data_IF_772052702132
#
_entry.id   IF_772052702132
#
_cell.length_a   1.000
_cell.length_b   1.000
_cell.length_c   1.000
_cell.angle_alpha   90.00
_cell.angle_beta   90.00
_cell.angle_gamma   90.00
#
_symmetry.space_group_name_H-M   'P 1'
#
loop_
_entity.id
_entity.type
_entity.pdbx_description
1 polymer ?
#
# COMPACT_ATOMS: atom_id res chain seq x y z
N UNK A 1 1.46 8.49 -27.94
CA UNK A 1 0.95 7.46 -27.28
C UNK A 1 1.84 7.25 -25.95
N UNK A 2 1.11 7.60 -24.63
CA UNK A 2 1.65 7.44 -23.36
C UNK A 2 2.14 6.26 -23.45
N UNK A 3 3.52 5.80 -23.32
CA UNK A 3 3.66 4.58 -23.06
C UNK A 3 3.04 4.49 -21.47
N UNK A 4 2.08 3.59 -21.07
CA UNK A 4 1.34 2.76 -20.01
C UNK A 4 2.53 1.91 -19.37
N UNK A 5 3.18 2.63 -18.87
CA UNK A 5 4.13 1.64 -17.64
C UNK A 5 3.79 0.63 -17.10
N UNK A 6 4.42 -0.30 -17.30
CA UNK A 6 3.41 -1.47 -16.82
C UNK A 6 4.08 -1.63 -15.47
N UNK A 7 3.66 -1.57 -14.47
CA UNK A 7 3.76 -1.48 -12.67
C UNK A 7 5.05 -3.43 -12.64
N UNK A 8 3.98 -3.99 -12.85
CA UNK A 8 4.46 -5.26 -13.02
C UNK A 8 5.69 -5.73 -13.48
N UNK A 9 5.71 -5.09 -14.96
CA UNK A 9 7.58 -5.25 -15.18
C UNK A 9 8.65 -4.74 -14.69
N UNK A 10 8.21 -3.05 -13.51
CA UNK A 10 9.20 -2.39 -13.48
C UNK A 10 9.40 -3.11 -11.66
N UNK A 11 8.28 -4.29 -11.51
CA UNK A 11 8.75 -4.63 -10.17
C UNK A 11 9.69 -5.75 -10.20
N UNK A 12 9.44 -6.33 -11.41
CA UNK A 12 10.16 -7.56 -12.00
C UNK A 12 11.81 -7.32 -12.37
N UNK A 13 11.90 -6.27 -13.29
CA UNK A 13 13.26 -5.74 -13.57
C UNK A 13 13.87 -5.57 -12.30
N UNK A 14 13.70 -4.80 -10.99
CA UNK A 14 14.33 -4.07 -9.91
C UNK A 14 14.25 -5.78 -9.23
N UNK A 15 13.60 -7.02 -9.18
CA UNK A 15 13.51 -7.66 -8.65
C UNK A 15 14.85 -8.51 -9.05
N UNK A 16 14.77 -8.67 -10.05
CA UNK A 16 15.82 -9.56 -10.65
C UNK A 16 17.37 -9.32 -10.92
N UNK A 17 17.31 -7.96 -10.15
CA UNK A 17 18.77 -7.18 -9.61
C UNK A 17 19.68 -8.24 -8.87
N UNK A 18 18.93 -8.40 -7.80
CA UNK A 18 19.52 -9.17 -6.91
C UNK A 18 18.06 -9.91 -6.02
N UNK A 19 18.91 -10.98 -5.92
CA UNK A 19 17.44 -12.06 -4.66
C UNK A 19 17.63 -11.28 -3.37
N UNK A 20 16.72 -11.40 -2.68
CA UNK A 20 16.64 -10.53 -1.15
C UNK A 20 16.19 -11.48 -0.25
N UNK A 21 16.16 -11.33 1.35
CA UNK A 21 16.18 -12.46 2.04
C UNK A 21 14.52 -11.42 2.65
N UNK A 22 13.67 -12.41 3.01
CA UNK A 22 12.12 -11.27 2.82
C UNK A 22 11.64 -12.33 4.08
N UNK A 23 11.31 -11.99 5.01
CA UNK A 23 10.21 -12.21 6.10
C UNK A 23 8.86 -12.24 5.86
N UNK A 24 8.08 -13.23 6.03
CA UNK A 24 6.67 -13.25 5.51
C UNK A 24 6.00 -14.05 6.65
N UNK A 25 4.86 -13.76 7.21
CA UNK A 25 4.23 -14.30 8.31
C UNK A 25 2.73 -15.11 7.68
N UNK A 26 3.06 -16.08 8.01
CA UNK A 26 2.08 -17.09 6.72
C UNK A 26 1.50 -18.48 8.70
N UNK A 27 -0.09 -18.03 8.29
CA UNK A 27 -0.89 -18.92 9.56
C UNK A 27 -1.40 -20.30 8.86
N UNK A 28 -1.85 -19.83 7.52
CA UNK A 28 -2.66 -20.43 7.20
C UNK A 28 -2.44 -21.05 5.68
N UNK A 29 -1.34 -22.14 5.45
CA UNK A 29 -0.41 -22.17 4.39
C UNK A 29 -1.54 -23.01 3.64
N UNK A 30 -2.22 -22.11 3.30
CA UNK A 30 -3.50 -22.77 1.69
C UNK A 30 -2.50 -23.31 0.15
N UNK A 31 -3.13 -23.93 -0.28
CA UNK A 31 -2.90 -24.25 -1.36
C UNK A 31 -1.92 -22.97 -2.60
N UNK A 32 -3.13 -21.95 -2.70
CA UNK A 32 -2.55 -21.27 -3.28
C UNK A 32 -1.50 -19.86 -2.81
N UNK A 33 -1.77 -20.13 -1.47
CA UNK A 33 -0.72 -19.44 -0.77
C UNK A 33 0.64 -19.66 -0.70
N UNK A 34 1.33 -21.65 -0.95
CA UNK A 34 2.06 -22.18 -1.06
C UNK A 34 2.51 -21.81 -2.69
N UNK A 35 1.57 -21.94 -3.51
CA UNK A 35 1.55 -21.70 -5.10
C UNK A 35 2.78 -20.20 -4.95
N UNK A 36 1.68 -19.47 -4.63
CA UNK A 36 2.32 -17.77 -4.73
C UNK A 36 3.41 -18.05 -4.00
N UNK A 37 4.06 -18.32 -2.98
CA UNK A 37 5.44 -18.34 -2.31
C UNK A 37 6.32 -18.87 -3.47
N UNK A 38 5.57 -20.07 -3.11
CA UNK A 38 6.66 -20.91 -4.52
C UNK A 38 7.45 -20.37 -5.74
N UNK A 39 6.73 -19.44 -6.51
CA UNK A 39 6.79 -18.50 -7.58
C UNK A 39 7.11 -17.53 -6.98
N UNK A 40 6.95 -16.71 -5.67
CA UNK A 40 7.97 -15.64 -5.22
C UNK A 40 9.93 -16.23 -5.10
N UNK A 41 9.94 -17.50 -4.65
CA UNK A 41 10.88 -17.59 -4.33
C UNK A 41 11.95 -17.74 -5.15
N UNK A 42 11.68 -17.47 -6.81
CA UNK A 42 12.59 -16.92 -7.84
C UNK A 42 12.80 -15.68 -7.46
N UNK A 43 12.75 -14.58 -7.09
CA UNK A 43 12.92 -13.73 -6.88
C UNK A 43 13.77 -13.36 -5.22
N UNK A 44 13.22 -14.12 -4.19
CA UNK A 44 13.46 -13.82 -3.04
C UNK A 44 13.50 -15.30 -2.30
N UNK A 45 14.48 -15.35 -0.72
CA UNK A 45 15.02 -16.30 -0.40
C UNK A 45 13.72 -15.80 0.87
N UNK A 46 13.02 -16.65 1.41
CA UNK A 46 11.77 -16.42 1.89
C UNK A 46 11.94 -16.97 3.45
N UNK A 47 11.78 -16.42 4.33
CA UNK A 47 11.88 -16.64 6.20
C UNK A 47 10.40 -16.76 6.49
N UNK A 48 10.05 -17.82 6.59
CA UNK A 48 8.58 -18.17 6.66
C UNK A 48 8.25 -18.39 8.20
N UNK A 49 7.48 -17.36 8.96
CA UNK A 49 7.15 -16.99 10.02
C UNK A 49 5.81 -17.50 10.76
N UNK A 50 5.51 -18.24 11.40
CA UNK A 50 3.82 -18.99 11.99
C UNK A 50 3.66 -20.23 11.41
N UNK A 51 2.55 -21.06 10.57
CA UNK A 51 2.77 -22.14 10.22
C UNK A 51 3.85 -22.87 9.24
N UNK A 52 4.17 -24.24 9.59
CA UNK A 52 5.19 -24.61 8.66
C UNK A 52 4.79 -24.91 7.29
N UNK A 53 5.79 -24.20 6.49
CA UNK A 53 5.66 -24.13 4.84
C UNK A 53 6.68 -24.96 4.11
N UNK A 54 6.78 -25.86 3.62
CA UNK A 54 7.48 -27.04 3.46
C UNK A 54 8.19 -26.69 2.12
N UNK A 55 9.91 -26.84 2.14
CA UNK A 55 10.38 -26.34 1.26
C UNK A 55 10.85 -24.67 1.31
N UNK A 56 10.79 -24.40 2.52
CA UNK A 56 11.50 -22.70 2.95
C UNK A 56 11.77 -23.06 4.06
N UNK A 57 12.52 -21.89 5.11
CA UNK A 57 13.05 -21.67 5.74
C UNK A 57 12.13 -21.46 7.14
N UNK A 58 11.80 -22.10 7.84
CA UNK A 58 10.72 -21.71 9.22
C UNK A 58 10.92 -21.36 10.22
N UNK A 59 10.25 -20.53 10.91
CA UNK A 59 10.20 -20.17 12.78
C UNK A 59 8.75 -20.41 12.68
N UNK A 60 8.54 -21.77 13.16
CA UNK A 60 7.07 -21.58 13.77
C UNK A 60 6.97 -21.28 14.76
N UNK A 61 5.59 -20.63 14.99
CA UNK A 61 4.84 -19.59 15.92
C UNK A 61 3.64 -19.32 15.53
N UNK A 62 2.75 -19.90 16.32
CA UNK A 62 0.90 -19.82 16.09
C UNK A 62 0.47 -18.51 16.89
N UNK A 63 1.36 -18.00 17.89
CA UNK A 63 0.66 -16.71 18.40
C UNK A 63 1.10 -14.88 17.06
N UNK A 64 -0.21 -14.53 17.11
CA UNK A 64 0.11 -13.63 15.86
C UNK A 64 1.11 -12.41 16.34
N UNK A 65 0.85 -12.19 17.38
CA UNK A 65 2.19 -11.34 18.04
C UNK A 65 3.41 -11.63 18.32
N UNK A 66 3.63 -12.46 18.88
CA UNK A 66 4.86 -12.84 19.25
C UNK A 66 5.84 -13.68 17.74
N UNK A 67 4.98 -13.79 16.55
CA UNK A 67 5.21 -13.94 14.79
C UNK A 67 5.44 -12.71 14.49
N UNK A 68 4.62 -11.60 14.89
CA UNK A 68 4.89 -10.16 14.28
C UNK A 68 6.59 -10.02 15.54
N UNK A 69 6.61 -10.12 16.36
CA UNK A 69 7.92 -9.95 17.02
C UNK A 69 9.21 -10.40 16.40
N UNK A 70 8.83 -11.44 15.96
CA UNK A 70 9.94 -12.73 15.41
C UNK A 70 10.31 -11.70 14.00
N UNK A 71 9.51 -11.46 13.41
CA UNK A 71 9.23 -10.91 12.20
C UNK A 71 9.99 -9.46 12.12
N UNK A 72 10.20 -8.86 13.49
CA UNK A 72 10.55 -7.11 13.56
C UNK A 72 11.85 -7.51 14.07
N UNK A 73 12.35 -8.52 14.56
CA UNK A 73 13.75 -8.32 15.37
C UNK A 73 14.13 -9.17 14.35
N UNK A 74 13.85 -10.02 13.57
CA UNK A 74 15.28 -10.50 12.04
C UNK A 74 15.29 -9.16 11.26
N UNK A 75 14.29 -8.41 11.22
CA UNK A 75 14.75 -7.01 9.82
C UNK A 75 15.92 -6.36 11.09
N UNK A 76 15.40 -6.03 12.07
CA UNK A 76 16.53 -4.96 12.66
C UNK A 76 17.40 -5.68 13.37
N UNK A 77 17.77 -6.97 13.25
CA UNK A 77 19.31 -7.54 13.24
C UNK A 77 19.82 -7.76 11.69
N UNK A 78 19.17 -7.38 11.20
CA UNK A 78 19.75 -7.33 9.34
C UNK A 78 19.55 -9.12 8.85
N UNK A 79 18.97 -9.68 9.44
CA UNK A 79 18.77 -10.84 9.02
C UNK A 79 17.94 -11.05 7.47
N UNK A 80 16.97 -10.64 7.42
CA UNK A 80 16.02 -10.15 6.51
C UNK A 80 16.21 -8.85 5.78
N UNK A 81 15.97 -8.36 4.88
CA UNK A 81 16.60 -7.15 3.86
C UNK A 81 15.07 -6.50 4.01
N UNK A 82 13.51 -7.09 3.75
CA UNK A 82 12.43 -6.48 4.12
C UNK A 82 11.20 -7.81 4.32
N UNK A 83 9.91 -7.54 5.04
CA UNK A 83 9.38 -8.09 5.23
C UNK A 83 8.05 -7.42 4.48
N UNK A 84 7.08 -8.69 4.37
CA UNK A 84 5.85 -8.82 3.77
C UNK A 84 5.18 -9.42 5.22
N UNK A 85 3.80 -8.32 6.35
CA UNK A 85 3.41 -8.17 6.87
C UNK A 85 2.36 -10.02 7.21
N UNK A 86 1.99 -10.33 5.86
CA UNK A 86 0.84 -11.25 5.71
C UNK A 86 -0.11 -11.61 6.17
N UNK A 87 -0.31 -12.47 7.49
CA UNK A 87 -1.87 -12.81 8.35
C UNK A 87 -1.59 -12.37 9.30
N UNK A 88 -0.96 -11.93 9.61
CA UNK A 88 -0.74 -11.36 11.45
C UNK A 88 -1.96 -9.93 10.68
N UNK A 89 -2.22 -9.85 12.41
CA UNK A 89 -2.69 -8.07 12.53
C UNK A 89 -1.72 -6.87 12.35
N UNK A 90 -2.12 -6.27 11.80
CA UNK A 90 -1.72 -4.98 11.20
C UNK A 90 -1.16 -4.55 12.39
N UNK A 91 -1.93 -4.22 13.74
CA UNK A 91 -1.52 -3.63 14.77
C UNK A 91 -0.51 -4.03 15.15
N UNK A 92 -0.41 -5.82 15.39
CA UNK A 92 0.72 -6.30 16.20
C UNK A 92 2.26 -6.16 15.36
N UNK A 93 2.11 -6.25 14.10
CA UNK A 93 3.14 -5.60 13.31
C UNK A 93 3.70 -4.13 13.64
N UNK A 94 3.22 -3.65 13.36
CA UNK A 94 3.25 -2.23 13.85
C UNK A 94 4.01 -1.90 15.64
N UNK A 95 3.56 -2.46 16.15
CA UNK A 95 3.74 -2.32 17.90
C UNK A 95 5.00 -2.95 17.83
N UNK A 96 5.35 -4.03 17.48
CA UNK A 96 6.23 -4.84 17.24
C UNK A 96 7.70 -3.68 16.93
N UNK A 97 7.31 -3.65 15.47
CA UNK A 97 7.95 -2.49 14.54
C UNK A 97 8.49 -1.38 15.72
N UNK A 98 7.95 -0.78 16.50
CA UNK A 98 7.55 0.77 16.84
C UNK A 98 8.53 0.54 18.36
N UNK A 99 8.09 -0.61 18.85
CA UNK A 99 8.98 -1.13 20.20
C UNK A 99 10.14 -1.56 19.94
N UNK A 100 10.50 -2.33 18.81
CA UNK A 100 11.89 -2.86 18.80
C UNK A 100 12.83 -1.98 17.88
N UNK A 101 12.38 -0.92 17.01
CA UNK A 101 13.15 -0.08 16.50
C UNK A 101 13.51 1.57 17.62
N UNK A 102 12.75 1.37 18.61
CA UNK A 102 12.95 2.02 19.92
C UNK A 102 12.42 3.50 18.91
N UNK A 103 11.52 3.54 18.69
CA UNK A 103 10.88 4.48 17.83
C UNK A 103 9.08 4.76 18.09
N UNK A 104 9.23 6.68 18.52
CA UNK A 104 7.71 6.77 18.75
C UNK A 104 6.51 6.62 17.98
N UNK A 105 5.09 6.06 18.40
CA UNK A 105 4.62 5.32 17.26
C UNK A 105 3.97 6.43 16.33
N UNK A 106 3.86 6.56 15.36
CA UNK A 106 3.68 7.46 14.22
C UNK A 106 1.93 7.11 14.34
N UNK A 107 1.61 8.47 14.36
CA UNK A 107 -0.05 8.75 14.64
C UNK A 107 -0.81 8.19 13.35
N UNK A 108 -1.87 7.33 13.66
CA UNK A 108 -2.64 6.95 12.31
C UNK A 108 -2.60 7.56 11.11
N UNK A 109 -3.23 8.73 11.32
CA UNK A 109 -3.31 10.18 10.69
C UNK A 109 -2.17 10.11 9.80
N UNK A 110 -0.81 10.39 10.00
CA UNK A 110 0.50 10.30 9.47
C UNK A 110 1.22 9.51 9.04
N UNK A 111 0.46 8.04 8.77
CA UNK A 111 1.20 6.95 8.26
C UNK A 111 0.91 7.30 6.69
N UNK A 112 2.02 6.69 6.02
CA UNK A 112 2.14 7.07 4.28
C UNK A 112 1.70 6.02 4.02
N UNK A 113 0.51 5.55 3.71
CA UNK A 113 0.22 4.15 3.19
C UNK A 113 0.09 4.00 1.84
N UNK A 114 0.31 3.59 0.65
CA UNK A 114 -0.02 3.70 -0.77
C UNK A 114 -0.60 1.87 -1.05
N UNK A 115 -1.37 1.89 -2.19
CA UNK A 115 -1.74 0.15 -2.57
C UNK A 115 -1.59 0.73 -3.76
N UNK A 116 -1.37 -0.18 -4.58
CA UNK A 116 -1.23 -0.19 -5.85
C UNK A 116 -2.54 -1.24 -6.55
N UNK A 117 -3.23 -0.81 -7.30
CA UNK A 117 -4.57 -1.92 -7.82
C UNK A 117 -3.99 -2.51 -8.91
N UNK A 118 -4.68 -3.27 -9.76
CA UNK A 118 -4.84 -3.85 -11.19
C UNK A 118 -5.58 -4.75 -11.36
N UNK A 119 -5.87 -4.00 -13.12
CA UNK A 119 -7.12 -4.75 -13.67
C UNK A 119 -6.75 -4.64 -15.41
N UNK A 120 -6.36 -5.75 -15.82
CA UNK A 120 -5.84 -5.96 -17.29
C UNK A 120 -4.51 -5.26 -17.31
N UNK A 121 -4.77 -3.85 -18.02
CA UNK A 121 -3.48 -3.39 -18.21
C UNK A 121 -3.27 -1.76 -17.70
N UNK A 122 -4.36 -1.76 -16.47
CA UNK A 122 -4.82 -0.42 -16.08
C UNK A 122 -4.28 -0.36 -14.94
N UNK A 123 -3.68 -0.37 -14.39
CA UNK A 123 -2.96 0.50 -12.90
C UNK A 123 -3.28 1.57 -12.49
N UNK A 124 -3.44 1.88 -10.74
CA UNK A 124 -3.13 2.70 -10.41
C UNK A 124 -2.90 2.76 -8.58
N UNK A 125 -2.20 4.04 -8.21
CA UNK A 125 -2.15 4.17 -6.64
C UNK A 125 -3.37 4.48 -6.09
N UNK A 126 -3.54 4.13 -4.74
CA UNK A 126 -4.85 4.60 -3.66
C UNK A 126 -4.07 5.01 -2.34
N UNK A 127 -4.05 6.19 -2.36
CA UNK A 127 -3.46 6.88 -0.78
C UNK A 127 -4.91 6.64 -0.32
N UNK A 128 -4.82 7.54 0.92
CA UNK A 128 -5.63 7.68 2.23
C UNK A 128 -6.74 6.16 2.08
N UNK A 129 -5.61 5.19 2.63
CA UNK A 129 -6.26 3.47 2.88
C UNK A 129 -6.41 3.00 3.96
N UNK A 130 -5.81 4.15 4.81
CA UNK A 130 -6.26 3.39 6.43
C UNK A 130 -7.11 4.45 7.02
N UNK A 131 -7.89 3.59 7.89
CA UNK A 131 -9.23 4.25 8.21
C UNK A 131 -8.96 5.50 8.74
N UNK A 132 -8.50 6.09 9.56
CA UNK A 132 -7.99 7.45 10.26
C UNK A 132 -7.65 8.47 9.51
N UNK A 133 -6.94 8.01 8.09
CA UNK A 133 -6.22 9.38 7.42
C UNK A 133 -7.18 10.11 6.49
N UNK A 134 -6.99 10.92 6.28
CA UNK A 134 -7.99 12.25 5.33
C UNK A 134 -8.47 13.06 5.81
N UNK A 135 -8.75 12.84 7.10
CA UNK A 135 -9.74 14.04 8.22
C UNK A 135 -9.20 15.16 8.55
N UNK A 136 -7.69 15.54 8.59
CA UNK A 136 -6.90 16.79 8.31
C UNK A 136 -6.20 17.20 7.00
N UNK A 137 -7.05 18.60 6.47
CA UNK A 137 -5.99 18.82 5.35
C UNK A 137 -4.60 18.55 5.42
N UNK A 138 -3.89 19.20 6.42
CA UNK A 138 -2.70 19.62 6.41
C UNK A 138 -1.66 17.62 6.38
N UNK A 139 -2.47 17.14 6.82
CA UNK A 139 -1.67 15.93 6.89
C UNK A 139 -2.28 14.79 5.85
N UNK A 140 -3.00 15.13 4.88
CA UNK A 140 -3.44 14.76 3.83
C UNK A 140 -2.58 15.41 2.63
N UNK A 141 -2.57 16.53 2.52
CA UNK A 141 -1.44 17.09 1.80
C UNK A 141 -0.35 16.49 1.86
N UNK A 142 0.44 16.39 3.35
CA UNK A 142 2.02 15.54 3.49
C UNK A 142 1.74 14.48 2.88
N UNK A 143 0.48 13.33 2.89
CA UNK A 143 0.39 12.07 2.65
C UNK A 143 0.48 11.79 1.67
N UNK A 144 -0.11 13.05 0.81
CA UNK A 144 -0.02 12.73 -1.10
C UNK A 144 0.53 13.41 -1.75
N UNK A 145 1.81 14.15 -1.53
CA UNK A 145 2.99 14.92 -1.64
C UNK A 145 3.66 13.74 -1.45
N UNK A 146 3.72 13.51 -0.99
CA UNK A 146 4.61 11.58 -0.14
C UNK A 146 4.29 10.64 -1.00
N UNK A 147 3.57 10.28 -1.12
CA UNK A 147 2.91 9.42 -2.55
C UNK A 147 3.31 9.72 -4.17
N UNK A 148 3.05 11.22 -4.19
CA UNK A 148 3.09 11.94 -5.55
C UNK A 148 5.05 11.67 -6.00
N UNK A 149 5.63 12.03 -4.91
CA UNK A 149 7.45 11.93 -5.34
C UNK A 149 7.69 10.10 -4.97
N UNK A 150 6.70 9.59 -4.57
CA UNK A 150 6.77 8.15 -4.48
C UNK A 150 6.95 7.48 -6.17
N UNK A 151 5.33 8.03 -6.71
CA UNK A 151 5.46 7.59 -8.15
C UNK A 151 6.56 7.90 -9.04
N UNK A 152 7.09 9.51 -8.82
CA UNK A 152 7.49 9.74 -9.90
C UNK A 152 9.43 8.96 -9.54
N UNK A 153 9.75 9.27 -8.53
CA UNK A 153 11.11 8.68 -8.23
C UNK A 153 11.03 7.04 -8.42
N UNK A 154 9.94 6.62 -7.76
CA UNK A 154 10.30 5.13 -7.91
C UNK A 154 9.85 4.19 -9.34
N UNK A 155 8.62 4.87 -10.03
CA UNK A 155 8.01 4.58 -11.28
C UNK A 155 8.24 5.46 -12.64
N UNK A 156 8.93 6.08 -12.63
CA UNK A 156 9.19 7.84 -13.06
C UNK A 156 8.00 7.95 -14.02
N UNK A 157 6.47 8.39 -13.38
CA UNK A 157 5.50 8.41 -13.98
C UNK A 157 5.16 9.58 -12.70
N UNK A 158 4.64 10.63 -14.59
CA UNK A 158 3.99 11.53 -13.98
C UNK A 158 2.17 10.99 -13.20
N UNK A 159 1.98 11.59 -12.37
CA UNK A 159 0.60 11.63 -11.66
C UNK A 159 -0.50 12.46 -11.65
N UNK A 160 -1.41 11.42 -12.86
CA UNK A 160 -2.44 12.30 -13.16
C UNK A 160 -3.87 12.05 -12.13
N UNK A 161 -4.28 13.01 -11.29
CA UNK A 161 -4.19 12.55 -9.83
C UNK A 161 -6.01 12.59 -9.83
N UNK A 162 -7.03 11.72 -9.30
CA UNK A 162 -8.14 11.76 -9.41
C UNK A 162 -8.38 12.11 -7.34
N UNK A 163 -8.81 13.47 -7.44
CA UNK A 163 -9.52 13.79 -5.60
C UNK A 163 -10.83 12.98 -5.43
N UNK A 164 -10.95 12.32 -4.97
CA UNK A 164 -12.55 11.79 -4.30
C UNK A 164 -13.21 12.70 -3.61
N UNK A 165 -14.20 13.15 -3.12
CA UNK A 165 -15.17 13.74 -2.03
C UNK A 165 -16.53 12.98 -2.00
N UNK A 166 -17.02 13.82 -0.79
CA UNK A 166 -17.98 13.17 -0.26
C UNK A 166 -19.27 13.66 -0.88
N UNK A 167 -19.39 14.59 -1.56
CA UNK A 167 -20.61 15.33 -2.10
C UNK A 167 -20.33 15.04 -3.41
N UNK A 168 -21.31 15.06 -4.33
CA UNK A 168 -21.39 15.46 -5.68
C UNK A 168 -21.55 17.06 -5.86
N UNK A 169 -21.51 17.34 -7.74
CA UNK A 169 -21.78 18.51 -7.64
C UNK A 169 -22.89 19.39 -7.44
N UNK A 170 -23.93 18.64 -7.54
CA UNK A 170 -25.41 18.82 -7.49
C UNK A 170 -26.17 18.94 -5.83
N UNK A 171 -25.10 18.34 -4.72
CA UNK A 171 -25.35 18.46 -3.35
C UNK A 171 -25.45 19.55 -2.86
N UNK A 172 -26.69 19.74 -1.92
CA UNK A 172 -26.75 20.81 -1.53
C UNK A 172 -25.36 20.13 -0.04
N UNK A 173 -24.80 21.77 -0.14
CA UNK A 173 -23.79 21.86 1.22
C UNK A 173 -24.61 22.27 2.42
N UNK A 174 -24.26 22.54 3.80
CA UNK A 174 -24.82 22.59 4.86
C UNK A 174 -25.73 21.99 5.11
N UNK A 175 -25.97 20.57 5.08
CA UNK A 175 -26.80 19.85 5.19
C UNK A 175 -26.73 18.82 6.11
N UNK A 176 -25.21 18.50 5.96
CA UNK A 176 -24.71 17.14 6.60
C UNK A 176 -23.53 17.76 7.13
N UNK A 177 -23.06 18.23 8.48
CA UNK A 177 -21.81 19.30 8.56
C UNK A 177 -20.29 18.15 8.36
N UNK A 178 -20.76 16.78 8.58
CA UNK A 178 -19.44 15.64 7.99
C UNK A 178 -19.20 15.20 6.82
N UNK A 179 -20.12 15.75 6.05
CA UNK A 179 -20.12 15.07 4.87
C UNK A 179 -19.35 16.51 3.88
N UNK A 180 -19.93 17.54 4.54
CA UNK A 180 -19.71 18.85 4.34
C UNK A 180 -18.05 19.60 4.41
N UNK A 181 -17.38 18.84 5.63
CA UNK A 181 -16.34 19.14 6.00
C UNK A 181 -15.64 18.21 5.41
N UNK A 182 -15.48 17.17 4.92
CA UNK A 182 -14.50 16.31 4.15
C UNK A 182 -15.19 16.89 2.73
N UNK A 183 -15.42 16.98 2.30
CA UNK A 183 -15.80 17.52 0.73
C UNK A 183 -14.87 18.57 0.97
N UNK A 184 -15.11 20.16 1.62
CA UNK A 184 -14.03 20.66 1.72
C UNK A 184 -12.44 20.31 2.02
N UNK A 185 -12.28 19.24 3.00
CA UNK A 185 -10.81 19.01 2.63
C UNK A 185 -10.64 19.01 1.39
N UNK A 186 -11.30 18.21 0.17
CA UNK A 186 -10.80 17.49 -0.86
C UNK A 186 -10.89 18.49 -1.97
N UNK A 187 -11.98 19.54 -1.71
CA UNK A 187 -11.55 20.81 -2.54
C UNK A 187 -10.46 21.65 -2.48
N UNK A 188 -10.09 22.03 -1.00
CA UNK A 188 -8.79 22.57 -1.19
C UNK A 188 -7.69 21.54 -1.05
N UNK A 189 -7.27 20.06 -1.21
CA UNK A 189 -6.20 19.68 -1.52
C UNK A 189 -6.26 20.09 -2.65
N UNK A 190 -7.22 19.44 -3.46
CA UNK A 190 -7.57 19.90 -5.20
C UNK A 190 -6.81 21.30 -5.78
N UNK A 191 -7.26 21.96 -4.93
CA UNK A 191 -6.66 23.48 -5.23
C UNK A 191 -5.26 23.63 -4.80
N UNK A 192 -4.84 23.10 -3.94
CA UNK A 192 -3.73 23.24 -3.31
C UNK A 192 -2.73 22.26 -4.55
N UNK A 193 -3.24 20.99 -4.79
CA UNK A 193 -1.80 20.42 -6.30
C UNK A 193 -2.12 21.14 -7.40
N UNK A 194 -3.33 22.02 -7.98
CA UNK A 194 -3.29 22.62 -8.85
C UNK A 194 -2.45 23.59 -9.05
N UNK A 195 -2.53 24.37 -7.96
CA UNK A 195 -1.18 25.71 -7.65
C UNK A 195 -0.13 24.94 -7.57
N UNK A 196 0.19 23.90 -6.87
CA UNK A 196 1.43 23.81 -7.49
C UNK A 196 2.29 22.95 -8.91
N UNK A 197 0.98 23.13 -9.71
CA UNK A 197 1.25 22.57 -11.44
C UNK A 197 1.00 21.42 -11.36
N UNK A 198 0.56 20.88 -10.55
CA UNK A 198 0.04 18.94 -10.44
C UNK A 198 -1.14 18.89 -11.74
N UNK A 199 -1.49 17.85 -12.60
CA UNK A 199 -2.26 17.10 -12.96
C UNK A 199 -3.40 16.47 -12.12
N UNK A 200 -4.24 17.67 -11.19
CA UNK A 200 -4.86 17.10 -10.43
C UNK A 200 -6.37 17.94 -10.60
N UNK A 201 -7.48 16.65 -10.69
CA UNK A 201 -8.88 17.18 -10.54
C UNK A 201 -9.90 16.53 -9.56
N UNK A 202 -11.18 17.19 -9.04
CA UNK A 202 -11.65 17.23 -8.24
C UNK A 202 -13.08 15.90 -8.99
N UNK A 203 -13.18 14.66 -8.70
CA UNK A 203 -13.90 14.13 -9.19
C UNK A 203 -15.44 13.43 -8.12
N UNK A 204 -15.18 14.30 -6.93
CA UNK A 204 -16.63 14.56 -6.36
C UNK A 204 -16.67 12.75 -5.63
N UNK A 205 -17.84 12.42 -5.85
CA UNK A 205 -18.44 10.60 -5.55
C UNK A 205 -18.58 9.98 -6.78
N UNK A 206 -18.02 10.69 -7.80
CA UNK A 206 -17.42 9.60 -8.83
C UNK A 206 -16.24 8.89 -9.17
N UNK A 207 -16.38 7.51 -8.87
CA UNK A 207 -14.53 7.21 -8.31
C UNK A 207 -14.48 6.49 -10.32
N UNK A 208 -15.68 6.11 -10.46
CA UNK A 208 -15.58 5.37 -12.11
C UNK A 208 -15.21 6.50 -12.87
N UNK A 209 -15.75 7.58 -13.03
CA UNK A 209 -15.05 8.47 -14.20
C UNK A 209 -13.94 8.76 -13.85
N UNK A 210 -13.09 8.91 -12.54
CA UNK A 210 -11.59 8.99 -12.67
C UNK A 210 -11.04 8.00 -12.56
N UNK A 211 -11.19 6.66 -13.11
CA UNK A 211 -11.23 5.48 -13.54
C UNK A 211 -11.21 4.98 -15.02
N UNK A 212 -12.11 6.33 -15.24
CA UNK A 212 -12.36 6.56 -17.06
C UNK A 212 -11.33 7.45 -17.73
N UNK A 213 -11.44 8.26 -16.54
CA UNK A 213 -10.25 9.46 -17.30
C UNK A 213 -8.58 8.60 -17.02
N UNK A 214 -8.45 7.60 -16.83
CA UNK A 214 -7.49 7.06 -16.72
C UNK A 214 -6.16 7.91 -15.41
N UNK A 215 -6.76 8.08 -14.29
CA UNK A 215 -6.43 8.47 -13.07
C UNK A 215 -5.47 7.30 -12.35
N UNK A 216 -3.98 7.79 -12.81
CA UNK A 216 -3.35 6.63 -12.18
C UNK A 216 -2.80 6.96 -10.50
N UNK A 217 -3.29 8.29 -9.68
CA UNK A 217 -3.32 8.47 -8.50
C UNK A 217 -4.88 8.74 -7.85
N UNK A 218 -5.49 7.53 -7.49
CA UNK A 218 -6.62 8.18 -7.04
C UNK A 218 -6.50 8.49 -5.24
N UNK A 219 -6.89 9.64 -4.64
CA UNK A 219 -7.25 9.90 -3.33
C UNK A 219 -8.54 10.12 -3.30
N UNK A 220 -8.73 9.04 -2.08
CA UNK A 220 -10.36 8.70 -1.38
C UNK A 220 -11.08 9.43 -0.58
N UNK A 221 -11.91 9.81 -0.80
CA UNK A 221 -12.30 11.58 0.29
C UNK A 221 -11.99 11.37 1.96
N UNK A 222 -11.95 10.17 2.22
CA UNK A 222 -10.72 9.77 3.53
C UNK A 222 -10.95 8.25 3.50
N UNK A 223 -9.92 7.88 4.58
CA UNK A 223 -9.83 6.53 4.78
C UNK A 223 -9.95 5.69 5.29
N UNK A 224 -11.61 5.57 5.30
CA UNK A 224 -12.82 4.86 5.87
C UNK A 224 -13.62 4.39 4.51
N UNK A 225 -13.32 5.22 3.77
CA UNK A 225 -13.93 4.83 2.43
C UNK A 225 -13.00 4.33 1.49
N UNK A 226 -11.53 4.95 1.18
CA UNK A 226 -10.71 4.22 0.41
C UNK A 226 -10.45 2.55 1.07
N UNK A 227 -10.39 2.47 1.97
CA UNK A 227 -10.54 0.91 2.16
C UNK A 227 -11.60 0.20 2.24
N UNK A 228 -12.76 0.44 2.45
CA UNK A 228 -13.81 0.55 1.95
C UNK A 228 -14.03 -0.67 0.91
N UNK A 229 -13.30 1.39 -0.25
CA UNK A 229 -13.38 0.95 -1.50
C UNK A 229 -12.47 -0.43 -2.45
N UNK A 230 -11.16 -0.16 -1.63
CA UNK A 230 -10.36 -1.19 -1.85
C UNK A 230 -10.28 -2.55 -1.97
N UNK A 231 -11.26 -2.58 -0.70
CA UNK A 231 -11.33 -4.14 -0.47
C UNK A 231 -12.76 -4.45 -1.44
N UNK A 232 -13.52 -3.59 -1.91
CA UNK A 232 -14.49 -4.09 -2.73
C UNK A 232 -13.87 -4.84 -4.42
N UNK A 233 -13.34 -3.59 -4.34
CA UNK A 233 -12.60 -3.84 -5.90
C UNK A 233 -11.89 -5.44 -5.97
N UNK A 234 -10.97 -5.33 -4.87
CA UNK A 234 -10.12 -6.84 -4.44
C UNK A 234 -11.07 -8.05 -4.63
N UNK A 235 -12.24 -8.06 -3.58
CA UNK A 235 -12.88 -9.15 -3.19
C UNK A 235 -13.94 -9.28 -4.06
N UNK A 236 -14.65 -8.68 -4.86
CA UNK A 236 -16.30 -7.88 -5.67
C UNK A 236 -15.79 -8.03 -6.89
N UNK A 237 -14.61 -7.09 -7.12
CA UNK A 237 -14.52 -6.64 -8.53
C UNK A 237 -13.11 -7.62 -9.19
N UNK A 238 -12.48 -8.69 -9.15
CA UNK A 238 -11.83 -9.00 -9.81
C UNK A 238 -10.34 -7.94 -9.82
N UNK A 239 -9.86 -7.23 -8.85
CA UNK A 239 -8.57 -6.11 -9.09
C UNK A 239 -7.52 -7.39 -8.08
N UNK A 240 -6.67 -6.67 -8.63
CA UNK A 240 -5.57 -7.38 -8.35
C UNK A 240 -4.46 -6.36 -7.18
N UNK A 241 -4.51 -6.55 -5.88
CA UNK A 241 -3.43 -5.97 -4.92
C UNK A 241 -2.17 -6.34 -6.07
N UNK A 242 -1.32 -5.30 -6.13
CA UNK A 242 -0.25 -5.21 -6.53
C UNK A 242 0.96 -5.31 -4.89
N UNK A 243 0.52 -4.20 -4.52
CA UNK A 243 1.40 -3.52 -3.41
C UNK A 243 0.70 -3.08 -2.17
N UNK A 244 1.05 -3.06 -1.29
CA UNK A 244 0.40 -2.03 -0.31
C UNK A 244 1.63 -1.64 1.11
N UNK A 245 2.45 -0.83 0.87
CA UNK A 245 3.50 -0.89 1.75
C UNK A 245 3.36 0.81 2.54
N UNK A 246 4.03 0.99 3.56
CA UNK A 246 4.30 2.30 4.32
C UNK A 246 5.72 2.62 3.91
N UNK A 247 5.28 3.99 3.41
CA UNK A 247 6.60 4.82 2.89
C UNK A 247 7.62 5.46 3.95
N UNK A 248 7.10 5.72 5.06
CA UNK A 248 7.47 6.99 6.22
C UNK A 248 8.05 5.52 7.30
N UNK A 249 8.27 4.62 7.09
CA UNK A 249 8.90 3.56 8.08
C UNK A 249 10.85 3.75 8.19
N UNK A 250 11.24 4.09 7.26
CA UNK A 250 12.56 3.78 6.82
C UNK A 250 13.35 2.45 6.33
N UNK A 251 12.45 1.32 6.42
CA UNK A 251 12.28 0.17 5.99
C UNK A 251 11.58 -0.55 4.96
N UNK A 252 11.79 -1.14 4.42
CA UNK A 252 10.83 -2.00 3.37
C UNK A 252 9.52 -3.01 4.14
N UNK A 253 8.60 -2.27 4.35
CA UNK A 253 7.18 -3.16 5.28
C UNK A 253 6.13 -3.16 4.01
N UNK A 254 5.50 -4.43 3.65
CA UNK A 254 4.95 -4.65 2.37
C UNK A 254 3.57 -4.93 3.84
N UNK A 255 2.56 -4.43 3.68
CA UNK A 255 1.64 -4.46 4.37
C UNK A 255 0.25 -5.59 3.73
N UNK A 256 -0.34 -5.08 2.73
CA UNK A 256 -1.69 -6.01 2.25
C UNK A 256 -2.69 -6.32 3.18
N UNK A 257 -3.20 -7.54 2.65
CA UNK A 257 -4.54 -7.45 3.91
C UNK A 257 -4.60 -9.01 4.25
N UNK A 258 -4.51 -9.32 5.82
CA UNK A 258 -4.48 -10.24 6.51
C UNK A 258 -5.31 -11.66 5.59
N UNK A 259 -6.54 -11.51 4.65
CA UNK A 259 -7.29 -11.97 3.86
C UNK A 259 -6.62 -12.94 2.71
N UNK A 260 -5.66 -12.32 2.34
CA UNK A 260 -4.51 -12.71 0.86
C UNK A 260 -4.35 -13.83 1.06
N UNK A 261 -4.51 -14.54 -0.05
CA UNK A 261 -4.03 -15.63 -0.64
C UNK A 261 -2.85 -15.92 -1.12
N UNK A 262 -2.71 -14.84 -2.21
CA UNK A 262 -1.83 -15.08 -3.20
C UNK A 262 -0.90 -13.47 -2.63
N UNK A 263 0.58 -13.58 -1.95
CA UNK A 263 1.70 -13.19 -1.40
C UNK A 263 2.47 -12.79 -3.15
N UNK A 264 2.18 -13.49 -3.92
CA UNK A 264 3.85 -13.09 -4.88
C UNK A 264 3.72 -11.31 -5.64
N UNK A 265 3.24 -11.07 -6.05
CA UNK A 265 3.38 -9.33 -6.08
C UNK A 265 3.81 -8.56 -4.75
N UNK A 266 3.34 -9.02 -3.82
CA UNK A 266 3.62 -8.33 -2.78
C UNK A 266 5.50 -8.52 -2.24
N UNK A 267 5.91 -9.99 -2.22
CA UNK A 267 6.91 -10.60 -2.46
C UNK A 267 7.88 -9.49 -3.33
N UNK A 268 7.17 -9.80 -4.41
CA UNK A 268 8.32 -9.35 -6.15
C UNK A 268 8.53 -7.42 -5.61
N UNK A 269 7.34 -7.01 -4.96
CA UNK A 269 7.37 -5.41 -4.88
C UNK A 269 8.36 -5.33 -3.43
N UNK A 270 8.24 -6.05 -2.78
CA UNK A 270 9.31 -5.60 -1.58
C UNK A 270 10.95 -6.51 -1.82
N UNK A 271 11.68 -6.76 -2.85
CA UNK A 271 12.64 -7.20 -3.56
C UNK A 271 12.90 -5.94 -4.36
N UNK A 272 11.99 -5.84 -5.14
CA UNK A 272 12.20 -4.66 -6.00
C UNK A 272 12.55 -3.14 -5.02
N UNK A 273 11.64 -2.73 -4.05
CA UNK A 273 11.98 -2.03 -3.23
C UNK A 273 13.48 -2.37 -2.44
N UNK A 274 13.88 -3.35 -2.18
CA UNK A 274 14.74 -3.65 -1.04
C UNK A 274 16.48 -3.83 -2.27
N UNK A 275 16.51 -3.49 -3.40
CA UNK A 275 17.15 -3.63 -5.03
C UNK A 275 17.22 -2.09 -5.16
N UNK A 276 16.52 -1.35 -4.86
CA UNK A 276 16.93 0.10 -5.60
C UNK A 276 17.92 0.57 -4.84
N UNK A 277 18.90 1.19 -5.17
CA UNK A 277 20.28 1.96 -5.04
C UNK A 277 19.54 3.42 -3.95
N UNK A 278 19.95 2.89 -2.58
CA UNK A 278 20.13 4.43 -1.99
C UNK A 278 21.10 5.25 -2.50
N UNK A 279 20.31 6.40 -3.30
CA UNK A 279 21.03 7.75 -3.84
C UNK A 279 21.38 8.27 -2.48
#
# INVERSE_FOLDING_TARGET
MDKIQNIPQIFLMQAKKQKRKIGITILRPIPETIASLKKASEYADLVVIGARVDGFKNIVEEDQDKASEILISLLKEKKIDGIVRGQVKDSYTLDAFFKTFNMEPIPSNRKIAVAILQKGDYAFFVSTCSIYQGMILKDKIYEVENIIKHIQEEFMLEPKIGIMSSLRPTSKVGKYPSLDATAKINTELCDYLVNKGYDAKEYYFEYETAVWDKCNLIVPSMGLVGNAWMKALLYLGDWNLLACNYLNLGVVYEDGTRNEKDFYWHIVHAVAMCNKDKN
#
